data_IF_678330081691
#
_entry.id   IF_678330081691
#
_cell.length_a   1.000
_cell.length_b   1.000
_cell.length_c   1.000
_cell.angle_alpha   90.00
_cell.angle_beta   90.00
_cell.angle_gamma   90.00
#
_symmetry.space_group_name_H-M   'P 1'
#
loop_
_entity.id
_entity.type
_entity.pdbx_description
1 polymer ?
#
# COMPACT_ATOMS: atom_id res chain seq x y z
N UNK A 1 -23.05 19.96 9.17
CA UNK A 1 -22.34 18.43 9.24
C UNK A 1 -21.28 18.58 8.24
N UNK A 2 -20.28 18.08 8.84
CA UNK A 2 -19.41 18.24 7.77
C UNK A 2 -19.31 17.46 6.95
N UNK A 3 -18.99 17.50 5.63
CA UNK A 3 -19.11 16.86 4.60
C UNK A 3 -18.25 15.90 4.39
N UNK A 4 -18.79 14.38 4.12
CA UNK A 4 -18.12 13.29 4.18
C UNK A 4 -16.75 13.20 3.06
N UNK A 5 -15.97 11.75 2.64
CA UNK A 5 -14.98 11.79 1.38
C UNK A 5 -15.25 11.31 0.29
N UNK A 6 -15.74 11.19 -1.16
CA UNK A 6 -15.81 10.89 -1.98
C UNK A 6 -13.93 9.75 -1.80
N UNK A 7 -14.35 8.35 -2.18
CA UNK A 7 -13.24 7.40 -1.94
C UNK A 7 -13.16 7.06 -3.19
N UNK A 8 -11.95 7.00 -3.62
CA UNK A 8 -11.39 6.44 -5.05
C UNK A 8 -10.46 5.57 -5.22
N UNK A 9 -10.64 4.40 -5.89
CA UNK A 9 -10.27 2.99 -5.62
C UNK A 9 -9.19 2.48 -6.55
N UNK A 10 -8.22 2.09 -6.61
CA UNK A 10 -7.40 1.93 -7.86
C UNK A 10 -8.05 0.29 -8.29
N UNK A 11 -7.37 -0.19 -9.86
CA UNK A 11 -7.74 -1.88 -10.26
C UNK A 11 -6.06 -2.26 -9.66
N UNK A 12 -5.98 -3.06 -10.07
CA UNK A 12 -4.82 -4.49 -9.97
C UNK A 12 -4.96 -5.34 -9.55
N UNK A 13 -6.10 -6.08 -9.64
CA UNK A 13 -6.76 -7.84 -9.51
C UNK A 13 -6.57 -7.95 -7.71
N UNK A 14 -5.25 -9.16 -7.41
CA UNK A 14 -5.51 -9.24 -6.55
C UNK A 14 -4.95 -8.43 -5.47
N UNK A 15 -3.79 -7.30 -6.07
CA UNK A 15 -3.87 -6.13 -5.05
C UNK A 15 -4.95 -5.45 -4.40
N UNK A 16 -6.23 -5.72 -4.67
CA UNK A 16 -7.42 -5.37 -4.59
C UNK A 16 -7.50 -5.65 -2.91
N UNK A 17 -7.25 -6.47 -1.97
CA UNK A 17 -7.39 -6.68 -0.94
C UNK A 17 -6.86 -5.73 0.12
N UNK A 18 -5.57 -5.02 -0.25
CA UNK A 18 -5.25 -3.57 -0.17
C UNK A 18 -6.32 -3.05 0.50
N UNK A 19 -7.32 -2.20 -0.24
CA UNK A 19 -8.95 -1.31 -0.28
C UNK A 19 -9.10 -1.74 1.00
N UNK A 20 -9.69 -3.28 1.27
CA UNK A 20 -9.99 -3.75 2.67
C UNK A 20 -9.38 -3.46 4.16
N UNK A 21 -8.35 -3.57 3.65
CA UNK A 21 -7.09 -3.13 4.80
C UNK A 21 -7.65 -1.23 5.07
N UNK A 22 -7.45 -0.73 4.27
CA UNK A 22 -7.28 0.88 4.40
C UNK A 22 -9.33 1.26 4.75
N UNK A 23 -10.32 0.39 4.28
CA UNK A 23 -11.49 0.19 4.96
C UNK A 23 -11.43 0.32 6.38
N UNK A 24 -10.84 -0.55 7.09
CA UNK A 24 -10.93 -0.72 8.22
C UNK A 24 -10.64 0.17 8.74
N UNK A 25 -9.03 0.93 8.57
CA UNK A 25 -8.73 2.24 9.10
C UNK A 25 -9.49 3.17 8.79
N UNK A 26 -10.16 3.17 7.77
CA UNK A 26 -11.18 4.58 7.53
C UNK A 26 -12.11 4.51 8.89
N UNK A 27 -12.54 3.45 8.85
CA UNK A 27 -13.78 3.18 9.75
C UNK A 27 -13.27 3.33 11.00
N UNK A 28 -12.36 2.49 11.61
CA UNK A 28 -11.77 2.92 12.95
C UNK A 28 -11.67 4.31 13.02
N UNK A 29 -11.04 5.03 12.48
CA UNK A 29 -11.37 6.54 12.72
C UNK A 29 -12.28 7.27 12.35
N UNK A 30 -13.49 7.01 11.73
CA UNK A 30 -14.71 7.90 11.91
C UNK A 30 -14.60 8.59 10.77
N UNK A 31 -14.00 8.06 10.01
CA UNK A 31 -13.92 8.40 8.19
C UNK A 31 -15.65 8.65 7.41
N UNK A 32 -16.14 9.60 7.59
CA UNK A 32 -17.37 9.11 6.78
C UNK A 32 -17.39 9.14 5.33
N UNK A 33 -17.96 8.13 4.31
CA UNK A 33 -18.21 8.28 3.29
C UNK A 33 -19.40 8.46 2.62
N UNK A 34 -19.38 9.53 1.92
CA UNK A 34 -20.55 10.08 0.68
C UNK A 34 -20.59 9.30 -0.59
N UNK A 35 -19.26 8.97 -1.16
CA UNK A 35 -19.47 8.57 -2.58
C UNK A 35 -18.27 7.52 -2.77
N UNK A 36 -18.08 6.11 -3.47
CA UNK A 36 -17.41 5.50 -3.95
C UNK A 36 -17.04 5.46 -5.22
N UNK A 37 -15.91 5.39 -5.76
CA UNK A 37 -15.68 5.51 -7.38
C UNK A 37 -14.49 4.36 -7.68
N UNK A 38 -14.42 3.67 -8.57
CA UNK A 38 -13.54 2.42 -8.36
C UNK A 38 -13.69 1.95 -10.01
N UNK A 39 -12.23 1.41 -10.13
CA UNK A 39 -11.79 0.93 -11.97
C UNK A 39 -11.42 -0.77 -11.34
N UNK A 40 -11.76 -1.70 -12.04
CA UNK A 40 -11.61 -2.91 -11.84
C UNK A 40 -12.03 -3.39 -10.49
N UNK A 41 -10.95 -4.11 -10.19
CA UNK A 41 -11.11 -5.11 -8.95
C UNK A 41 -11.70 -3.53 -7.87
N UNK A 42 -11.34 -2.48 -7.88
CA UNK A 42 -11.57 -0.98 -7.31
C UNK A 42 -13.36 -1.02 -7.02
N UNK A 43 -13.54 -1.02 -8.55
CA UNK A 43 -15.51 -0.94 -8.65
C UNK A 43 -15.87 -2.19 -8.12
N UNK A 44 -15.41 -3.68 -7.95
CA UNK A 44 -16.21 -4.48 -7.29
C UNK A 44 -15.95 -4.26 -5.42
N UNK A 45 -14.54 -3.78 -5.16
CA UNK A 45 -15.04 -3.34 -3.59
C UNK A 45 -15.23 -2.06 -3.48
N UNK A 46 -15.50 -1.03 -4.17
CA UNK A 46 -16.61 0.26 -3.98
C UNK A 46 -18.08 -0.24 -3.81
N UNK A 47 -17.92 -1.53 -4.45
CA UNK A 47 -19.41 -2.22 -3.97
C UNK A 47 -19.59 -2.94 -2.77
N UNK A 48 -18.54 -3.83 -2.42
CA UNK A 48 -18.08 -4.41 -1.09
C UNK A 48 -18.93 -3.16 0.14
N UNK A 49 -17.79 -2.28 -0.06
CA UNK A 49 -17.48 -1.39 0.78
C UNK A 49 -19.71 -0.42 1.40
N UNK A 50 -19.84 0.16 0.18
CA UNK A 50 -21.09 0.52 0.00
C UNK A 50 -22.20 -0.39 0.52
N UNK A 51 -21.89 -1.41 0.51
CA UNK A 51 -22.85 -2.51 1.18
C UNK A 51 -23.09 -2.42 3.20
N UNK A 52 -21.58 -1.95 3.39
CA UNK A 52 -21.56 -1.92 4.92
C UNK A 52 -20.76 -3.06 5.48
N UNK A 53 -20.94 -3.79 4.60
CA UNK A 53 -20.55 -5.40 6.07
C UNK A 53 -18.85 -5.39 5.60
N UNK A 54 -18.62 -4.93 6.52
CA UNK A 54 -17.04 -5.28 6.71
C UNK A 54 -16.41 -6.78 7.06
N UNK A 55 -17.28 -7.44 7.87
CA UNK A 55 -16.86 -8.99 8.04
C UNK A 55 -17.17 -9.77 7.05
N UNK A 56 -18.09 -9.58 6.23
CA UNK A 56 -18.45 -10.30 4.80
C UNK A 56 -17.06 -10.33 4.02
N UNK A 57 -16.99 -8.99 3.63
CA UNK A 57 -15.84 -8.56 2.69
C UNK A 57 -14.11 -9.03 3.22
N UNK A 58 -13.61 -9.10 4.53
CA UNK A 58 -12.74 -9.27 4.93
C UNK A 58 -12.24 -10.89 4.74
N UNK A 59 -14.12 -11.47 4.94
CA UNK A 59 -13.50 -12.99 5.05
C UNK A 59 -14.07 -13.24 3.05
N UNK A 60 -14.66 -12.77 2.28
CA UNK A 60 -14.31 -13.09 0.63
C UNK A 60 -12.43 -12.55 0.55
N UNK A 61 -11.84 -11.80 1.04
CA UNK A 61 -10.28 -11.31 0.59
C UNK A 61 -9.54 -12.58 1.18
N UNK A 62 -9.64 -12.92 2.32
CA UNK A 62 -8.97 -13.98 3.30
C UNK A 62 -9.17 -15.34 2.60
N UNK A 63 -10.15 -15.90 2.21
CA UNK A 63 -10.62 -17.17 1.42
C UNK A 63 -10.28 -17.10 0.00
N UNK A 64 -10.27 -15.92 -0.83
CA UNK A 64 -10.59 -15.40 -2.63
C UNK A 64 -8.99 -16.31 -2.69
N UNK A 65 -9.48 -17.47 -3.70
CA UNK A 65 -8.47 -18.06 -4.99
C UNK A 65 -8.86 -17.43 -6.30
N UNK A 66 -7.22 -18.22 -7.29
CA UNK A 66 -7.78 -17.69 -8.29
C UNK A 66 -8.69 -18.45 -9.01
N UNK A 67 -9.02 -19.62 -9.07
CA UNK A 67 -9.89 -20.61 -9.48
C UNK A 67 -11.57 -19.81 -9.50
N UNK A 68 -11.64 -18.83 -8.58
CA UNK A 68 -13.05 -18.38 -8.15
C UNK A 68 -12.92 -17.05 -9.25
N UNK A 69 -11.54 -16.50 -9.37
CA UNK A 69 -11.86 -15.29 -10.39
C UNK A 69 -11.48 -15.73 -11.90
N UNK A 70 -10.84 -16.85 -12.33
CA UNK A 70 -10.39 -16.74 -14.03
C UNK A 70 -10.25 -18.67 -13.78
N UNK A 71 -11.07 -18.96 -14.75
CA UNK A 71 -10.86 -20.95 -15.21
C UNK A 71 -9.31 -20.63 -15.74
N UNK A 72 -8.10 -21.74 -14.88
CA UNK A 72 -6.90 -21.98 -15.81
C UNK A 72 -6.36 -23.06 -15.89
N UNK A 73 -5.98 -24.07 -16.47
CA UNK A 73 -5.28 -25.19 -16.03
C UNK A 73 -4.66 -25.62 -14.95
N UNK A 74 -5.13 -26.95 -14.49
CA UNK A 74 -4.45 -26.63 -13.37
C UNK A 74 -2.78 -27.38 -13.49
N UNK A 75 -2.13 -26.95 -13.71
CA UNK A 75 -1.42 -27.79 -14.77
C UNK A 75 0.19 -26.32 -14.49
N UNK A 76 -0.99 -25.14 -14.81
CA UNK A 76 -0.10 -23.79 -14.80
C UNK A 76 -0.21 -23.21 -13.32
N UNK A 77 -0.72 -24.25 -12.59
CA UNK A 77 -0.56 -23.32 -11.03
C UNK A 77 0.04 -24.70 -10.29
N UNK A 78 1.40 -23.82 -9.11
CA UNK A 78 1.65 -24.35 -8.34
C UNK A 78 1.61 -23.35 -6.86
N UNK A 79 0.92 -23.77 -5.87
CA UNK A 79 0.35 -23.19 -4.43
C UNK A 79 -0.32 -21.84 -5.04
N UNK A 80 -1.28 -22.01 -5.84
CA UNK A 80 -2.13 -21.03 -5.84
C UNK A 80 -1.37 -19.90 -6.77
N UNK A 81 -0.16 -19.67 -7.06
CA UNK A 81 0.30 -19.01 -8.07
C UNK A 81 0.61 -19.48 -9.45
N UNK A 82 0.59 -18.60 -10.85
CA UNK A 82 0.79 -19.24 -12.12
C UNK A 82 2.21 -19.31 -12.38
N UNK A 83 2.83 -20.36 -12.85
CA UNK A 83 3.73 -20.75 -12.47
C UNK A 83 4.74 -21.43 -14.29
N UNK A 84 4.93 -20.48 -15.03
CA UNK A 84 5.09 -21.51 -16.52
C UNK A 84 6.91 -21.89 -16.14
N UNK A 85 6.73 -23.36 -16.60
CA UNK A 85 8.41 -23.87 -16.67
C UNK A 85 8.10 -24.82 -17.73
N UNK A 86 9.45 -25.21 -18.27
CA UNK A 86 9.76 -26.12 -19.65
C UNK A 86 8.58 -27.30 -20.03
N UNK A 87 8.01 -28.01 -18.28
CA UNK A 87 7.00 -29.33 -18.61
C UNK A 87 5.82 -28.86 -18.86
N UNK A 88 4.86 -27.42 -18.43
CA UNK A 88 3.86 -27.24 -18.91
C UNK A 88 3.90 -26.45 -19.50
N UNK A 89 4.87 -25.66 -20.65
CA UNK A 89 4.77 -24.78 -21.71
C UNK A 89 3.94 -25.42 -22.92
N UNK A 90 3.76 -26.52 -22.94
CA UNK A 90 2.61 -27.24 -24.04
C UNK A 90 1.45 -27.03 -23.96
N UNK A 91 1.04 -27.30 -22.63
CA UNK A 91 -0.09 -26.75 -22.07
C UNK A 91 -1.12 -25.10 -22.27
N UNK A 92 0.46 -24.28 -21.72
CA UNK A 92 0.43 -23.24 -21.54
C UNK A 92 0.21 -22.51 -23.42
N UNK A 93 0.86 -23.51 -24.61
CA UNK A 93 0.29 -22.50 -25.96
C UNK A 93 -0.88 -23.16 -26.27
N UNK A 94 -1.35 -24.48 -25.85
CA UNK A 94 -2.85 -24.68 -26.10
C UNK A 94 -3.70 -24.25 -25.25
N UNK A 95 -3.67 -23.76 -24.29
CA UNK A 95 -4.57 -22.59 -23.70
C UNK A 95 -4.25 -21.30 -24.10
N UNK A 96 -3.38 -20.78 -24.52
CA UNK A 96 -3.43 -19.38 -25.55
C UNK A 96 -4.16 -19.63 -26.83
N UNK A 97 -4.16 -20.55 -27.64
CA UNK A 97 -4.51 -21.22 -28.62
C UNK A 97 -6.48 -21.27 -28.41
N UNK A 98 -6.46 -21.66 -27.48
CA UNK A 98 -7.95 -21.46 -26.99
C UNK A 98 -8.47 -20.33 -26.94
N UNK A 99 -7.84 -19.35 -25.77
CA UNK A 99 -8.19 -18.29 -25.48
C UNK A 99 -8.76 -17.31 -27.00
N UNK A 100 -8.15 -17.46 -27.85
CA UNK A 100 -7.38 -16.77 -29.21
C UNK A 100 -8.76 -17.17 -29.99
N UNK A 101 -9.25 -18.54 -30.13
CA UNK A 101 -10.05 -19.14 -30.53
C UNK A 101 -11.82 -18.59 -29.74
N UNK A 102 -11.64 -19.02 -28.48
CA UNK A 102 -12.63 -18.15 -28.09
C UNK A 102 -12.94 -16.92 -28.01
N UNK A 103 -11.93 -15.91 -27.72
CA UNK A 103 -12.53 -14.48 -28.25
C UNK A 103 -12.01 -14.03 -26.65
N UNK A 104 -11.31 -14.81 -25.61
CA UNK A 104 -10.89 -14.20 -24.52
C UNK A 104 -11.19 -15.52 -23.44
N UNK A 105 -10.36 -15.25 -22.28
CA UNK A 105 -10.89 -16.20 -21.15
C UNK A 105 -12.01 -16.14 -20.79
N UNK A 106 -12.62 -17.28 -20.33
CA UNK A 106 -14.29 -17.33 -19.71
C UNK A 106 -14.32 -16.79 -18.10
N UNK A 107 -15.22 -15.67 -17.95
CA UNK A 107 -15.23 -14.76 -16.90
C UNK A 107 -16.61 -14.85 -16.22
N UNK A 108 -16.65 -16.64 -16.46
CA UNK A 108 -17.92 -16.93 -15.74
C UNK A 108 -17.62 -17.27 -14.35
N UNK A 109 -16.59 -17.54 -13.76
CA UNK A 109 -16.33 -17.60 -12.00
C UNK A 109 -16.36 -15.93 -11.65
N UNK A 110 -15.73 -15.34 -12.11
CA UNK A 110 -15.70 -13.97 -12.14
C UNK A 110 -17.43 -13.13 -11.77
N UNK A 111 -18.05 -13.43 -12.46
CA UNK A 111 -19.55 -13.21 -12.62
C UNK A 111 -20.33 -13.71 -11.48
N UNK A 112 -19.81 -15.11 -11.09
CA UNK A 112 -20.54 -15.77 -10.26
C UNK A 112 -20.26 -15.12 -8.88
N UNK A 113 -18.78 -14.78 -8.62
CA UNK A 113 -18.80 -14.02 -7.46
C UNK A 113 -18.66 -12.79 -7.50
N UNK A 114 -19.47 -11.95 -8.76
CA UNK A 114 -20.16 -10.71 -8.41
C UNK A 114 -21.70 -10.94 -7.86
N UNK A 115 -22.44 -11.81 -8.64
CA UNK A 115 -23.31 -12.18 -8.50
C UNK A 115 -23.70 -12.18 -6.88
N UNK A 116 -22.60 -13.47 -5.99
CA UNK A 116 -22.53 -13.72 -4.63
C UNK A 116 -22.53 -12.56 -3.82
N UNK A 117 -22.02 -11.58 -4.05
CA UNK A 117 -21.32 -10.69 -2.68
C UNK A 117 -22.27 -9.81 -3.39
N UNK A 118 -22.86 -9.22 -4.01
CA UNK A 118 -23.73 -8.31 -4.72
C UNK A 118 -25.59 -8.14 -4.08
N UNK A 119 -25.77 -7.47 -3.33
CA UNK A 119 -26.99 -7.19 -2.54
C UNK A 119 -27.30 -5.80 -3.15
N UNK A 120 -27.48 -5.55 -4.80
CA UNK A 120 -27.84 -4.28 -5.42
C UNK A 120 -28.81 -3.74 -4.54
N UNK A 121 -30.13 -4.08 -4.01
CA UNK A 121 -30.89 -3.42 -3.31
C UNK A 121 -30.30 -2.99 -2.68
N UNK A 122 -29.78 -3.37 -1.16
CA UNK A 122 -29.15 -3.14 -0.17
C UNK A 122 -27.75 -2.05 -0.71
N UNK A 123 -27.28 -1.97 -1.44
CA UNK A 123 -26.13 -0.98 -2.24
C UNK A 123 -27.05 0.07 -2.79
N UNK A 124 -28.11 0.30 -3.63
CA UNK A 124 -29.13 1.41 -3.62
C UNK A 124 -29.63 1.77 -2.26
N UNK A 125 -29.56 1.48 -1.14
CA UNK A 125 -30.33 1.91 -0.48
C UNK A 125 -29.14 2.61 0.69
N UNK A 126 -27.88 2.43 0.75
CA UNK A 126 -27.30 2.71 1.36
C UNK A 126 -26.86 4.91 1.19
N UNK A 127 -27.33 4.97 0.26
CA UNK A 127 -27.07 6.28 -0.54
C UNK A 127 -26.08 6.98 -0.91
N UNK A 128 -25.29 6.51 -0.75
CA UNK A 128 -23.36 6.46 -1.36
C UNK A 128 -23.77 6.40 -3.20
N UNK A 129 -23.20 7.78 -3.01
CA UNK A 129 -22.63 7.77 -4.78
C UNK A 129 -22.16 6.91 -5.23
N UNK A 130 -22.39 6.37 -5.94
CA UNK A 130 -21.36 4.95 -6.49
C UNK A 130 -21.03 4.95 -7.74
N UNK A 131 -19.64 4.79 -8.57
CA UNK A 131 -19.17 4.81 -9.99
C UNK A 131 -18.07 4.24 -10.32
N UNK A 132 -18.18 3.72 -11.78
CA UNK A 132 -16.96 3.09 -12.16
C UNK A 132 -16.66 3.13 -13.43
N UNK A 133 -15.53 3.28 -13.75
CA UNK A 133 -14.99 3.30 -15.30
C UNK A 133 -14.47 1.91 -15.78
N UNK A 134 -14.94 1.91 -17.38
CA UNK A 134 -14.69 0.62 -17.99
C UNK A 134 -14.45 1.62 -19.82
N UNK A 135 -13.63 0.72 -20.59
CA UNK A 135 -13.64 1.26 -21.64
C UNK A 135 -14.31 0.37 -22.90
N UNK A 136 -14.93 0.96 -23.55
CA UNK A 136 -15.59 0.45 -25.10
C UNK A 136 -14.49 0.18 -26.05
N UNK A 137 -15.07 -1.27 -26.46
CA UNK A 137 -13.78 -2.01 -27.64
C UNK A 137 -13.52 -1.60 -28.61
N UNK A 138 -14.40 -0.68 -29.24
CA UNK A 138 -14.77 -0.29 -30.75
C UNK A 138 -13.67 0.68 -30.68
N UNK A 139 -14.08 2.21 -30.44
CA UNK A 139 -13.44 3.35 -30.66
C UNK A 139 -12.50 3.49 -28.93
N UNK A 140 -12.59 2.93 -28.31
CA UNK A 140 -11.12 3.01 -26.67
C UNK A 140 -11.91 4.21 -26.00
N UNK A 141 -13.45 4.64 -26.26
CA UNK A 141 -14.10 5.71 -25.37
C UNK A 141 -13.94 5.49 -23.52
N UNK A 142 -13.88 6.07 -22.94
CA UNK A 142 -14.44 6.07 -21.69
C UNK A 142 -15.95 5.68 -21.25
N UNK A 143 -16.23 4.23 -20.86
CA UNK A 143 -17.98 4.43 -20.44
C UNK A 143 -17.72 4.74 -18.99
N UNK A 144 -18.14 6.10 -18.08
CA UNK A 144 -18.48 6.45 -16.85
C UNK A 144 -19.76 5.90 -16.47
N UNK A 145 -19.76 4.78 -15.25
CA UNK A 145 -21.21 4.68 -15.37
C UNK A 145 -21.57 4.75 -13.24
N UNK A 146 -22.77 5.28 -13.17
CA UNK A 146 -22.63 5.39 -12.02
C UNK A 146 -24.59 4.70 -11.41
N UNK A 147 -24.28 4.23 -10.60
CA UNK A 147 -25.16 3.12 -9.63
C UNK A 147 -26.49 3.77 -9.78
N UNK A 148 -26.65 5.45 -9.54
CA UNK A 148 -27.77 5.81 -9.77
C UNK A 148 -28.46 6.07 -10.84
N UNK A 149 -28.17 5.74 -12.27
CA UNK A 149 -28.44 6.32 -13.66
C UNK A 149 -28.33 4.45 -14.34
N UNK A 150 -27.61 3.69 -13.67
CA UNK A 150 -28.28 2.12 -14.31
C UNK A 150 -29.32 2.10 -13.93
N UNK A 151 -30.10 0.91 -14.50
CA UNK A 151 -31.26 0.30 -14.12
C UNK A 151 -31.62 -0.80 -13.10
N UNK A 152 -31.99 -0.62 -12.22
CA UNK A 152 -31.87 -1.90 -11.25
C UNK A 152 -31.69 -3.19 -11.58
N UNK A 153 -30.94 -4.35 -10.96
CA UNK A 153 -30.38 -5.49 -11.14
C UNK A 153 -29.70 -5.67 -12.99
N UNK A 154 -29.30 -4.74 -13.48
CA UNK A 154 -28.18 -4.64 -14.54
C UNK A 154 -26.35 -4.42 -14.09
N UNK A 155 -26.29 -3.40 -12.63
CA UNK A 155 -25.23 -3.32 -12.06
C UNK A 155 -24.27 -4.56 -12.20
N UNK A 156 -24.47 -5.81 -12.16
CA UNK A 156 -23.75 -7.15 -12.15
C UNK A 156 -22.61 -6.87 -13.40
N UNK A 157 -23.74 -6.30 -14.62
CA UNK A 157 -23.03 -6.08 -16.09
C UNK A 157 -21.70 -5.08 -16.17
N UNK A 158 -21.76 -3.97 -15.14
CA UNK A 158 -21.24 -2.98 -15.18
C UNK A 158 -19.63 -3.55 -14.48
N UNK A 159 -20.44 -3.88 -13.52
CA UNK A 159 -18.80 -4.56 -12.45
C UNK A 159 -17.93 -5.22 -13.57
N UNK A 160 -18.86 -6.35 -14.02
CA UNK A 160 -18.10 -7.33 -14.66
C UNK A 160 -17.35 -6.84 -15.93
N UNK A 161 -17.96 -5.54 -16.90
CA UNK A 161 -17.21 -4.90 -17.74
C UNK A 161 -16.04 -3.87 -17.19
N UNK A 162 -16.54 -3.36 -15.98
CA UNK A 162 -15.28 -2.75 -15.26
C UNK A 162 -13.69 -3.42 -14.77
N UNK A 163 -14.12 -4.73 -14.96
CA UNK A 163 -13.11 -5.65 -14.74
C UNK A 163 -12.79 -7.10 -15.40
N UNK A 164 -12.98 -6.62 -16.51
CA UNK A 164 -13.04 -7.35 -17.79
C UNK A 164 -11.52 -7.11 -17.89
N UNK A 165 -10.51 -7.59 -17.28
CA UNK A 165 -8.75 -7.26 -17.66
C UNK A 165 -8.63 -7.23 -18.93
N UNK A 166 -7.79 -7.24 -19.91
CA UNK A 166 -7.19 -7.39 -21.09
C UNK A 166 -6.70 -9.49 -21.23
N UNK A 167 -7.46 -10.06 -22.36
CA UNK A 167 -7.22 -11.51 -22.33
C UNK A 167 -8.15 -12.16 -21.63
N UNK A 168 -9.38 -11.58 -21.08
CA UNK A 168 -10.68 -12.02 -20.96
C UNK A 168 -12.13 -12.04 -22.13
N UNK A 169 -12.82 -12.61 -21.65
CA UNK A 169 -13.81 -12.39 -23.21
C UNK A 169 -14.88 -10.96 -22.84
N UNK A 170 -14.68 -10.08 -23.24
CA UNK A 170 -15.42 -8.84 -23.47
C UNK A 170 -17.02 -9.11 -22.84
N UNK A 171 -17.27 -8.67 -21.88
CA UNK A 171 -18.79 -7.94 -21.22
C UNK A 171 -19.49 -7.35 -22.07
N UNK A 172 -20.65 -7.66 -22.77
CA UNK A 172 -21.55 -6.65 -23.55
C UNK A 172 -22.46 -6.25 -22.53
N UNK A 173 -22.77 -4.58 -23.29
CA UNK A 173 -23.84 -4.02 -22.50
C UNK A 173 -24.73 -3.47 -23.74
N UNK A 174 -25.98 -3.29 -23.83
CA UNK A 174 -26.45 -3.63 -24.82
C UNK A 174 -26.28 -3.71 -26.37
N UNK A 175 -25.52 -3.22 -27.20
CA UNK A 175 -24.74 -3.15 -28.21
C UNK A 175 -23.27 -3.30 -28.30
N UNK A 176 -22.44 -2.67 -27.51
CA UNK A 176 -21.31 -2.21 -27.16
C UNK A 176 -20.43 -3.51 -26.89
N UNK A 177 -19.23 -3.89 -26.61
CA UNK A 177 -18.19 -4.59 -25.52
C UNK A 177 -17.51 -3.51 -25.06
N UNK A 178 -17.17 -4.22 -23.72
CA UNK A 178 -16.09 -3.30 -23.15
C UNK A 178 -15.01 -4.27 -22.17
N UNK A 179 -13.74 -3.73 -21.96
CA UNK A 179 -12.91 -4.03 -21.82
C UNK A 179 -12.54 -3.23 -19.87
N UNK A 180 -11.50 -3.48 -18.84
CA UNK A 180 -10.93 -3.17 -18.33
C UNK A 180 -10.48 -1.34 -18.46
N UNK A 181 -11.73 -0.71 -17.17
CA UNK A 181 -11.91 0.65 -17.24
C UNK A 181 -9.91 1.23 -16.59
N UNK A 182 -9.17 0.06 -16.83
CA UNK A 182 -7.43 0.61 -16.27
C UNK A 182 -6.65 0.92 -17.55
N UNK A 183 -7.29 0.67 -18.79
CA UNK A 183 -6.78 0.94 -20.17
C UNK A 183 -6.85 2.62 -19.92
N UNK A 184 -8.04 3.05 -20.14
CA UNK A 184 -7.95 4.33 -19.45
C UNK A 184 -7.60 5.36 -18.59
N UNK A 185 -7.84 4.53 -17.52
CA UNK A 185 -7.79 5.62 -15.93
C UNK A 185 -7.95 4.53 -14.71
N UNK A 186 -6.46 4.13 -14.31
CA UNK A 186 -7.06 3.40 -13.22
C UNK A 186 -7.45 3.81 -11.76
N UNK A 187 -7.27 4.99 -11.57
CA UNK A 187 -7.60 5.68 -10.38
C UNK A 187 -8.57 6.89 -10.70
N UNK A 188 -9.78 6.67 -10.90
CA UNK A 188 -11.15 7.27 -11.65
C UNK A 188 -11.46 8.71 -10.43
N UNK A 189 -10.10 9.01 -10.01
CA UNK A 189 -10.81 10.51 -9.66
C UNK A 189 -11.15 11.46 -10.15
N UNK A 190 -11.39 11.42 -11.25
CA UNK A 190 -12.32 12.54 -11.95
C UNK A 190 -13.58 12.49 -11.76
N UNK A 191 -14.35 11.53 -11.39
CA UNK A 191 -15.79 10.51 -11.15
C UNK A 191 -16.11 11.35 -10.07
N UNK A 192 -15.23 11.37 -9.33
CA UNK A 192 -15.46 12.14 -7.69
C UNK A 192 -15.75 13.75 -8.07
N UNK A 193 -14.61 14.08 -8.83
CA UNK A 193 -14.71 15.98 -9.27
C UNK A 193 -16.00 16.28 -9.61
N UNK A 194 -16.16 15.69 -11.13
CA UNK A 194 -17.55 15.54 -12.29
C UNK A 194 -18.67 15.50 -11.51
N UNK A 195 -18.84 14.76 -10.46
CA UNK A 195 -19.98 14.57 -9.35
C UNK A 195 -19.80 15.73 -8.04
N UNK A 196 -18.79 16.58 -8.32
CA UNK A 196 -18.84 18.05 -7.16
C UNK A 196 -18.70 17.07 -6.36
N UNK A 197 -17.50 16.67 -5.91
CA UNK A 197 -16.87 16.08 -4.42
C UNK A 197 -15.83 16.79 -4.31
N UNK A 198 -15.04 17.20 -3.36
CA UNK A 198 -14.00 18.28 -2.98
C UNK A 198 -13.14 17.58 -1.85
N UNK A 199 -13.48 16.56 -1.46
CA UNK A 199 -12.95 15.98 -0.17
C UNK A 199 -12.80 14.40 -0.85
N UNK A 200 -11.70 14.09 -1.33
CA UNK A 200 -11.36 12.82 -1.83
C UNK A 200 -9.91 12.23 -1.30
N UNK A 201 -10.46 10.80 -1.02
CA UNK A 201 -9.26 9.91 -0.88
C UNK A 201 -8.97 8.86 -1.84
N UNK A 202 -7.83 9.11 -2.22
CA UNK A 202 -7.51 8.68 -3.18
C UNK A 202 -6.59 7.11 -2.84
N UNK A 203 -7.26 5.85 -2.60
CA UNK A 203 -6.38 4.73 -2.77
C UNK A 203 -5.57 4.30 -4.05
N UNK A 204 -4.54 4.29 -4.09
CA UNK A 204 -3.43 3.41 -5.30
C UNK A 204 -2.38 2.48 -4.76
N UNK A 205 -3.03 1.47 -4.96
CA UNK A 205 -2.35 -0.11 -4.71
C UNK A 205 -1.16 -0.32 -6.05
N UNK A 206 -1.08 0.46 -6.82
CA UNK A 206 0.02 0.10 -7.89
C UNK A 206 -0.47 -0.85 -8.62
N UNK A 207 -1.48 -1.14 -8.82
CA UNK A 207 -1.74 -2.11 -9.53
C UNK A 207 -1.26 -1.72 -11.46
N UNK A 208 -1.62 -2.28 -11.93
CA UNK A 208 -1.09 -2.56 -13.63
C UNK A 208 -2.79 -1.87 -14.34
N UNK A 209 -2.05 -0.94 -15.06
CA UNK A 209 -3.05 0.25 -15.64
C UNK A 209 -2.53 1.62 -16.07
N UNK A 210 -3.38 2.59 -16.64
CA UNK A 210 -2.73 3.88 -16.61
C UNK A 210 -2.91 4.44 -15.41
N UNK A 211 -2.08 4.74 -14.77
CA UNK A 211 -2.50 5.76 -13.59
C UNK A 211 -2.22 7.21 -14.14
N UNK A 212 -3.18 7.92 -14.07
CA UNK A 212 -3.54 9.29 -14.36
C UNK A 212 -3.34 10.09 -13.38
N UNK A 213 -2.66 11.28 -12.79
CA UNK A 213 -1.81 11.92 -11.58
C UNK A 213 -3.53 12.65 -11.45
N UNK A 214 -3.71 12.62 -10.07
CA UNK A 214 -4.98 13.07 -9.56
C UNK A 214 -4.76 14.56 -9.61
N UNK A 215 -5.67 15.35 -10.18
CA UNK A 215 -6.14 16.54 -10.39
C UNK A 215 -6.51 17.30 -8.86
N UNK A 216 -5.52 17.55 -8.22
CA UNK A 216 -5.81 18.16 -6.75
C UNK A 216 -6.21 19.76 -5.98
N UNK A 217 -6.38 20.24 -7.72
CA UNK A 217 -6.64 21.52 -7.74
C UNK A 217 -7.92 21.87 -7.41
N UNK A 218 -8.26 23.02 -5.76
CA UNK A 218 -9.36 22.93 -5.20
C UNK A 218 -10.11 21.96 -4.85
N UNK A 219 -9.49 21.01 -4.22
CA UNK A 219 -9.58 19.84 -3.43
C UNK A 219 -8.39 19.62 -2.53
N UNK A 220 -9.64 19.21 -1.18
CA UNK A 220 -8.68 18.30 -0.29
C UNK A 220 -8.63 16.82 -0.43
N UNK A 221 -7.34 16.60 -0.80
CA UNK A 221 -7.06 15.04 -0.78
C UNK A 221 -6.16 14.86 -0.24
N UNK A 222 -6.76 13.35 -0.01
CA UNK A 222 -5.98 12.58 1.37
C UNK A 222 -5.20 11.09 0.02
N UNK A 223 -3.88 11.01 -0.20
CA UNK A 223 -3.41 10.09 -1.15
C UNK A 223 -2.32 9.14 -0.10
N UNK A 224 -3.60 7.84 -0.51
CA UNK A 224 -2.88 6.54 0.15
C UNK A 224 -2.01 5.47 -0.54
N UNK A 225 -0.89 5.37 -0.60
CA UNK A 225 -0.12 4.73 -1.40
C UNK A 225 0.31 3.41 -0.75
N UNK A 226 0.03 2.28 -1.37
CA UNK A 226 1.27 1.56 -0.85
C UNK A 226 2.31 1.32 -1.00
N UNK A 227 2.96 1.03 0.55
CA UNK A 227 4.39 1.41 1.01
C UNK A 227 5.36 0.22 0.14
N UNK A 228 4.40 -0.66 0.56
CA UNK A 228 5.40 -2.15 -0.15
C UNK A 228 4.65 -3.03 -1.26
N UNK A 229 4.94 -3.83 -1.82
CA UNK A 229 4.47 -4.81 -2.63
C UNK A 229 4.83 -6.11 -2.48
N UNK A 230 3.85 -6.85 -2.86
CA UNK A 230 3.69 -8.34 -2.33
C UNK A 230 2.95 -8.73 -3.75
N UNK A 231 3.86 -10.12 -4.25
CA UNK A 231 3.21 -10.64 -5.31
C UNK A 231 2.80 -10.00 -6.45
N UNK A 232 1.67 -10.42 -7.26
CA UNK A 232 1.15 -9.63 -8.65
C UNK A 232 -0.21 -10.25 -9.00
N UNK A 233 -1.16 -9.26 -9.80
CA UNK A 233 -2.35 -9.20 -9.82
C UNK A 233 -3.38 -9.97 -10.22
N UNK A 234 -2.17 -11.28 -10.24
CA UNK A 234 -3.01 -12.66 -9.92
C UNK A 234 -2.75 -13.66 -8.99
N UNK A 235 -2.11 -13.32 -7.89
CA UNK A 235 -1.28 -14.06 -6.97
C UNK A 235 -2.52 -13.92 -5.64
N UNK A 236 -3.63 -14.73 -6.04
CA UNK A 236 -4.87 -14.91 -4.97
C UNK A 236 -4.48 -15.91 -3.90
N UNK A 237 -3.27 -15.76 -3.10
CA UNK A 237 -2.50 -16.77 -1.93
C UNK A 237 -2.87 -15.98 -1.00
N UNK A 238 -3.75 -17.15 0.13
CA UNK A 238 -4.25 -16.21 1.08
C UNK A 238 -3.04 -15.34 1.46
N UNK A 239 -2.11 -15.56 1.95
CA UNK A 239 -0.64 -15.06 3.32
C UNK A 239 -0.29 -14.14 2.19
N UNK A 240 -0.62 -13.91 0.72
CA UNK A 240 0.00 -12.56 -0.32
C UNK A 240 -1.60 -11.88 0.51
N UNK A 241 -2.60 -11.95 0.32
CA UNK A 241 -4.18 -11.24 0.52
C UNK A 241 -3.70 -10.99 1.76
N UNK A 242 -3.48 -11.18 3.01
CA UNK A 242 -3.79 -11.11 4.00
C UNK A 242 -2.41 -9.86 3.86
N UNK A 243 -1.56 -10.17 3.63
CA UNK A 243 -0.29 -9.20 3.79
C UNK A 243 -0.86 -7.54 2.94
N UNK A 244 -1.50 -7.92 1.90
CA UNK A 244 -1.91 -6.55 1.28
C UNK A 244 -3.40 -5.97 2.16
N UNK A 245 -3.74 -6.59 2.47
CA UNK A 245 -4.63 -6.12 3.71
C UNK A 245 -4.10 -5.41 4.78
N UNK A 246 -3.59 -5.86 5.75
CA UNK A 246 -2.02 -5.81 6.62
C UNK A 246 -2.04 -4.45 6.11
N UNK A 247 -0.98 -4.25 5.27
CA UNK A 247 -0.06 -3.19 4.22
C UNK A 247 -1.29 -2.01 4.42
N UNK A 248 -2.57 -1.97 3.93
CA UNK A 248 -3.34 -1.44 3.38
C UNK A 248 -3.91 -0.65 4.61
N UNK A 249 -4.04 -1.15 6.13
CA UNK A 249 -4.78 -0.97 6.93
C UNK A 249 -3.27 -0.19 7.68
N UNK A 250 -2.21 -0.18 7.69
CA UNK A 250 -1.20 0.61 8.63
C UNK A 250 -0.87 1.27 7.59
N UNK A 251 -0.60 1.83 6.33
CA UNK A 251 -0.49 2.67 5.25
C UNK A 251 -1.36 3.52 5.37
N UNK A 252 -3.02 3.38 5.58
CA UNK A 252 -3.99 4.22 5.54
C UNK A 252 -3.92 5.14 6.92
N UNK A 253 -3.60 3.97 8.01
CA UNK A 253 -3.11 4.50 9.56
C UNK A 253 -2.07 5.81 9.30
N UNK A 254 -1.03 5.53 9.08
CA UNK A 254 -0.28 6.13 8.81
C UNK A 254 -0.32 7.56 8.09
N UNK A 255 -0.81 7.28 6.90
CA UNK A 255 -1.55 8.98 6.13
C UNK A 255 -2.48 9.55 7.06
N UNK A 256 -3.10 8.96 7.86
CA UNK A 256 -4.14 9.56 8.67
C UNK A 256 -3.25 10.06 9.78
N UNK A 257 -1.79 10.27 10.06
CA UNK A 257 -1.13 10.88 11.37
C UNK A 257 -1.54 9.94 12.48
N UNK A 258 -1.96 8.92 12.36
CA UNK A 258 -2.55 7.74 13.62
C UNK A 258 -1.67 7.37 14.32
N UNK A 259 -0.21 6.81 13.64
CA UNK A 259 1.08 6.03 13.54
C UNK A 259 2.07 6.68 12.78
N UNK A 260 3.07 6.63 13.34
CA UNK A 260 4.03 7.15 12.53
C UNK A 260 5.56 6.28 11.81
N UNK A 261 5.99 6.76 11.35
CA UNK A 261 7.18 6.35 10.61
C UNK A 261 6.86 6.48 9.15
N UNK A 262 7.67 5.89 8.12
CA UNK A 262 8.15 5.48 6.80
C UNK A 262 7.99 4.43 6.16
N UNK A 263 9.28 3.93 6.49
CA UNK A 263 9.34 2.68 5.68
C UNK A 263 8.87 1.25 7.15
N UNK A 264 8.80 1.74 8.44
CA UNK A 264 8.26 0.78 9.30
C UNK A 264 6.77 1.62 10.33
N UNK A 265 6.26 1.06 10.60
CA UNK A 265 4.89 1.31 11.04
C UNK A 265 4.92 1.22 12.56
N UNK A 266 4.48 2.31 13.36
CA UNK A 266 4.57 2.34 15.24
C UNK A 266 4.35 2.90 15.55
N UNK A 267 3.53 3.13 16.58
CA UNK A 267 2.92 3.99 17.79
C UNK A 267 3.81 4.73 18.51
N UNK A 268 4.13 5.97 18.26
CA UNK A 268 5.55 6.65 19.04
C UNK A 268 4.56 7.60 19.99
N UNK A 269 5.10 7.78 20.92
CA UNK A 269 4.29 8.58 22.12
C UNK A 269 5.46 10.19 21.99
N UNK A 270 4.87 11.58 22.36
CA UNK A 270 5.93 12.43 22.15
C UNK A 270 7.08 12.40 23.73
N UNK A 271 6.25 11.87 24.73
CA UNK A 271 7.08 11.85 25.84
C UNK A 271 8.22 10.55 25.35
N UNK A 272 7.92 9.85 25.01
CA UNK A 272 9.76 8.71 24.60
C UNK A 272 10.13 9.47 23.65
N UNK A 273 9.63 10.13 22.67
CA UNK A 273 10.37 10.81 21.71
C UNK A 273 11.70 12.01 22.08
N UNK A 274 11.06 12.93 22.96
CA UNK A 274 11.23 13.77 23.87
C UNK A 274 12.84 13.27 24.84
N UNK A 275 12.82 11.90 25.04
CA UNK A 275 13.83 11.87 25.91
C UNK A 275 14.99 11.52 24.99
N UNK A 276 14.74 10.13 23.93
CA UNK A 276 15.45 10.21 22.91
C UNK A 276 16.62 12.01 22.55
N UNK A 277 15.37 12.86 22.23
CA UNK A 277 15.92 13.72 21.62
C UNK A 277 16.90 14.72 22.90
N UNK A 278 16.11 14.71 23.75
CA UNK A 278 17.23 15.41 25.12
C UNK A 278 18.67 14.50 24.96
N UNK A 279 18.86 13.27 25.05
CA UNK A 279 19.45 12.60 25.21
C UNK A 279 20.83 12.61 24.16
N UNK A 280 20.24 12.46 22.61
CA UNK A 280 20.80 12.44 21.44
C UNK A 280 21.80 14.02 21.25
N UNK A 281 21.34 14.94 22.33
CA UNK A 281 21.92 16.40 22.03
C UNK A 281 22.59 16.90 23.48
N UNK A 282 22.60 15.71 23.93
CA UNK A 282 23.60 15.91 25.86
C UNK A 282 25.25 15.96 25.39
N UNK A 283 25.87 16.55 26.00
CA UNK A 283 27.04 16.78 25.91
C UNK A 283 27.81 15.53 25.83
N UNK A 284 27.80 14.84 26.56
CA UNK A 284 28.02 12.96 26.64
C UNK A 284 27.94 12.26 25.25
N UNK A 285 26.83 12.17 25.02
CA UNK A 285 26.75 11.81 23.21
C UNK A 285 27.62 12.80 22.83
N UNK A 286 27.82 14.21 22.42
CA UNK A 286 27.59 14.84 21.06
C UNK A 286 29.58 14.90 21.42
N UNK A 287 30.27 14.55 22.30
CA UNK A 287 31.56 14.43 22.73
C UNK A 287 31.94 13.08 22.15
N UNK A 288 31.10 11.90 23.06
CA UNK A 288 31.81 10.76 22.25
C UNK A 288 31.81 10.35 20.79
N UNK A 289 30.52 10.35 19.95
CA UNK A 289 30.33 10.75 18.89
C UNK A 289 31.61 11.37 18.53
N UNK A 290 31.46 12.78 18.60
CA UNK A 290 32.70 13.39 18.06
C UNK A 290 34.23 12.93 18.20
N UNK A 291 34.34 12.37 19.15
CA UNK A 291 35.65 11.75 19.43
C UNK A 291 35.78 10.42 18.69
N UNK A 292 34.53 9.65 18.50
CA UNK A 292 34.49 8.15 17.09
C UNK A 292 34.94 9.12 15.94
N UNK A 293 34.76 10.52 15.66
CA UNK A 293 34.50 10.48 14.01
C UNK A 293 35.74 11.23 13.43
N UNK A 294 36.89 11.15 14.80
CA UNK A 294 38.31 12.20 14.71
C UNK A 294 38.09 13.59 14.32
N UNK A 295 37.03 14.34 14.68
CA UNK A 295 36.59 15.85 14.04
C UNK A 295 37.03 16.09 15.75
N UNK A 296 38.36 16.15 16.35
CA UNK A 296 38.93 16.48 17.84
C UNK A 296 39.30 18.04 17.19
N UNK A 297 38.08 18.89 17.35
CA UNK A 297 38.72 20.56 17.73
C UNK A 297 37.92 20.76 16.98
N UNK A 298 36.57 20.52 16.36
CA UNK A 298 35.26 21.56 16.14
C UNK A 298 34.67 21.28 16.93
N UNK A 299 34.20 22.66 17.34
CA UNK A 299 33.17 22.90 18.11
C UNK A 299 32.09 22.98 17.55
N UNK A 300 31.80 21.79 17.74
CA UNK A 300 30.13 21.29 17.27
C UNK A 300 29.09 21.83 18.52
N UNK A 301 28.34 22.71 18.00
CA UNK A 301 27.05 23.46 18.73
C UNK A 301 26.01 22.54 18.44
N UNK A 302 25.41 22.17 19.18
CA UNK A 302 24.16 20.91 18.96
C UNK A 302 23.19 20.64 17.42
N UNK A 303 23.43 22.43 17.06
CA UNK A 303 22.56 22.21 15.92
C UNK A 303 23.21 22.01 14.83
N UNK A 304 24.67 22.17 14.76
CA UNK A 304 25.65 21.67 13.69
C UNK A 304 25.52 20.17 13.89
N UNK A 305 25.89 19.67 15.14
CA UNK A 305 25.47 18.37 14.84
C UNK A 305 24.63 17.51 14.59
N UNK A 306 23.11 18.37 14.63
CA UNK A 306 21.71 17.90 14.05
C UNK A 306 22.23 17.58 12.61
N UNK A 307 22.91 19.18 11.91
CA UNK A 307 22.45 18.44 10.61
C UNK A 307 24.04 17.80 10.14
N UNK A 308 24.84 17.91 10.76
CA UNK A 308 25.65 17.06 10.41
C UNK A 308 25.07 15.29 10.01
N UNK A 309 24.60 14.69 11.12
CA UNK A 309 23.45 13.52 11.38
C UNK A 309 22.74 13.36 10.32
N UNK A 310 21.58 14.53 9.51
CA UNK A 310 20.82 14.55 8.59
C UNK A 310 22.01 14.47 7.66
N UNK A 311 22.72 14.73 7.50
CA UNK A 311 23.34 15.02 6.06
C UNK A 311 24.20 13.86 5.30
N UNK A 312 24.05 12.27 6.53
CA UNK A 312 24.55 11.08 6.42
C UNK A 312 23.66 9.80 6.27
N UNK A 313 22.30 10.65 6.28
CA UNK A 313 21.08 9.68 6.25
C UNK A 313 20.69 9.85 4.62
N UNK A 314 20.20 8.38 4.15
CA UNK A 314 19.56 8.57 2.79
C UNK A 314 18.42 9.75 2.13
N UNK A 315 18.46 10.44 1.53
CA UNK A 315 17.42 11.43 1.48
C UNK A 315 15.99 11.11 1.81
N UNK A 316 15.72 9.72 1.52
CA UNK A 316 14.01 9.45 2.10
C UNK A 316 14.06 9.48 3.54
N UNK A 317 14.93 9.42 4.56
CA UNK A 317 15.17 9.23 6.04
C UNK A 317 15.18 10.71 6.53
N UNK A 318 16.21 11.68 5.73
CA UNK A 318 16.90 12.82 6.21
C UNK A 318 16.04 13.78 6.14
N UNK A 319 14.58 13.29 5.12
CA UNK A 319 13.16 14.83 5.76
C UNK A 319 12.28 14.22 6.84
N UNK A 320 12.67 13.06 7.42
CA UNK A 320 11.61 13.03 8.76
C UNK A 320 12.05 14.31 9.82
N UNK A 321 10.54 14.35 10.51
CA UNK A 321 10.43 15.66 11.51
C UNK A 321 11.32 15.25 12.08
N UNK A 322 11.47 14.25 12.93
CA UNK A 322 13.05 13.94 13.98
C UNK A 322 13.21 13.30 13.36
N UNK A 323 14.86 13.33 13.94
CA UNK A 323 16.21 13.00 13.44
C UNK A 323 16.48 11.76 14.26
N UNK A 324 15.52 11.18 15.74
CA UNK A 324 15.77 10.28 16.26
C UNK A 324 14.92 9.32 15.56
N UNK A 325 13.69 9.27 14.79
CA UNK A 325 12.85 8.57 14.08
C UNK A 325 13.81 8.38 13.00
N UNK A 326 14.16 9.25 12.46
CA UNK A 326 15.55 9.06 10.94
C UNK A 326 16.48 8.09 11.66
N UNK A 327 17.07 7.68 12.68
CA UNK A 327 17.74 7.31 12.77
C UNK A 327 17.70 5.95 13.10
N UNK A 328 16.72 5.62 13.87
CA UNK A 328 15.83 4.69 14.03
C UNK A 328 15.60 3.75 12.89
N UNK A 329 14.29 4.48 12.21
CA UNK A 329 14.00 3.65 11.34
C UNK A 329 15.17 2.99 9.88
N UNK A 330 16.54 4.31 9.53
CA UNK A 330 17.77 3.38 9.07
C UNK A 330 18.08 2.48 9.45
N UNK A 331 18.65 2.40 10.56
CA UNK A 331 19.15 1.60 11.18
C UNK A 331 18.14 0.24 11.31
N UNK A 332 17.14 0.14 11.90
CA UNK A 332 16.41 -0.78 11.40
C UNK A 332 16.12 -1.62 9.83
N UNK A 333 16.35 -0.35 8.69
CA UNK A 333 16.53 -0.87 7.60
C UNK A 333 17.16 -1.46 7.40
N UNK A 334 18.93 -1.16 7.37
CA UNK A 334 20.00 -1.49 7.34
C UNK A 334 19.98 -2.80 7.89
N UNK A 335 19.49 -2.94 9.04
CA UNK A 335 19.42 -4.21 9.95
C UNK A 335 18.09 -5.20 9.21
N UNK A 336 17.79 -5.25 8.48
CA UNK A 336 16.74 -5.94 7.95
C UNK A 336 15.53 -6.24 8.85
N UNK A 337 15.23 -5.47 9.75
CA UNK A 337 14.01 -5.40 10.84
C UNK A 337 12.82 -5.84 9.44
N UNK A 338 12.08 -6.66 10.56
CA UNK A 338 10.69 -7.15 9.60
C UNK A 338 9.87 -5.53 9.51
N UNK A 339 9.27 -5.37 8.21
CA UNK A 339 8.94 -3.92 7.92
C UNK A 339 7.22 -4.31 8.15
N UNK A 340 6.77 -5.02 7.55
CA UNK A 340 5.04 -5.30 7.64
C UNK A 340 4.55 -5.96 9.44
N UNK A 341 5.11 -4.62 10.20
CA UNK A 341 4.67 -5.28 11.79
C UNK A 341 4.14 -3.77 12.39
N UNK A 342 2.95 -3.46 12.78
CA UNK A 342 2.61 -2.66 13.86
C UNK A 342 3.44 -2.71 15.11
N UNK A 343 4.32 -1.70 15.50
CA UNK A 343 5.05 -1.58 16.84
C UNK A 343 4.75 -0.66 17.20
N UNK A 344 4.65 -1.19 18.86
CA UNK A 344 4.67 -0.61 19.90
C UNK A 344 5.79 0.55 20.27
N UNK A 345 6.30 1.72 20.49
CA UNK A 345 7.39 2.34 20.63
C UNK A 345 7.89 1.66 21.46
N UNK A 346 7.96 0.88 22.33
CA UNK A 346 8.75 0.39 23.41
C UNK A 346 9.61 -1.22 22.64
N UNK A 347 8.49 -1.94 22.31
CA UNK A 347 8.98 -2.90 21.33
C UNK A 347 9.84 -2.73 19.95
N UNK A 348 9.54 -1.26 19.41
CA UNK A 348 10.28 -0.85 18.68
C UNK A 348 11.97 -0.73 18.77
N UNK A 349 11.90 0.44 19.91
CA UNK A 349 13.20 0.10 20.38
C UNK A 349 13.85 -1.04 20.97
N UNK A 350 13.24 -1.87 21.92
CA UNK A 350 13.96 -3.06 22.12
C UNK A 350 14.54 -3.88 20.86
N UNK A 351 13.57 -3.95 19.90
CA UNK A 351 13.98 -4.53 18.48
C UNK A 351 15.35 -4.14 17.84
N UNK A 352 15.37 -2.94 17.78
CA UNK A 352 16.05 -2.02 17.33
C UNK A 352 17.78 -2.37 18.11
N UNK A 353 17.33 -2.01 19.22
CA UNK A 353 18.79 -2.03 20.14
C UNK A 353 19.39 -3.44 20.21
N UNK A 354 18.57 -4.59 20.30
CA UNK A 354 19.16 -6.41 20.21
C UNK A 354 19.68 -5.79 19.03
N UNK A 355 18.96 -5.46 18.26
CA UNK A 355 19.93 -6.17 16.26
C UNK A 355 21.32 -4.77 16.05
N UNK A 356 21.07 -3.63 17.03
CA UNK A 356 22.46 -3.03 16.99
C UNK A 356 23.59 -3.88 17.73
N UNK A 357 23.26 -4.22 18.91
CA UNK A 357 24.48 -5.13 19.27
C UNK A 357 24.56 -6.36 19.36
N UNK A 358 23.50 -6.68 18.62
CA UNK A 358 23.93 -8.40 17.64
C UNK A 358 24.75 -7.80 16.68
N UNK A 359 24.63 -6.64 15.74
CA UNK A 359 25.88 -6.26 14.70
C UNK A 359 26.91 -5.91 15.71
N UNK A 360 27.42 -4.89 16.69
CA UNK A 360 28.59 -4.59 17.08
C UNK A 360 28.96 -5.82 17.53
N UNK A 361 28.49 -6.78 17.86
CA UNK A 361 29.98 -7.89 18.38
C UNK A 361 30.18 -8.66 17.30
N UNK A 362 29.81 -8.05 15.87
CA UNK A 362 30.54 -8.89 14.58
C UNK A 362 31.48 -8.13 13.88
N UNK A 363 30.88 -6.59 14.35
CA UNK A 363 31.79 -6.05 13.42
C UNK A 363 32.95 -5.34 14.35
N UNK A 364 34.57 -5.05 13.76
CA UNK A 364 35.62 -5.05 14.24
C UNK A 364 35.63 -3.81 14.45
N UNK A 365 36.46 -3.25 15.66
CA UNK A 365 37.06 -1.51 15.58
C UNK A 365 38.17 -1.31 13.88
N UNK A 366 38.24 -2.25 13.49
CA UNK A 366 39.11 -1.99 11.66
C UNK A 366 37.88 -1.92 11.00
N UNK A 367 37.24 -2.63 10.86
CA UNK A 367 36.03 -2.62 9.63
C UNK A 367 35.33 -1.44 9.85
N UNK A 368 34.93 -1.00 10.98
CA UNK A 368 34.66 1.03 11.25
C UNK A 368 35.44 1.90 10.92
N UNK A 369 36.89 1.45 11.16
CA UNK A 369 37.45 2.86 10.23
C UNK A 369 37.67 2.59 9.59
N UNK A 370 37.98 1.54 8.59
CA UNK A 370 37.96 0.98 6.75
C UNK A 370 36.15 1.71 6.06
N UNK A 371 35.17 1.65 6.87
CA UNK A 371 33.82 2.25 6.39
C UNK A 371 33.98 3.89 5.98
N UNK A 372 34.62 4.07 7.56
CA UNK A 372 34.76 6.10 7.84
C UNK A 372 35.76 6.30 6.68
N UNK A 373 36.96 5.45 6.76
CA UNK A 373 37.92 5.86 5.71
C UNK A 373 37.79 6.31 4.12
N UNK A 374 36.54 5.05 3.64
CA UNK A 374 35.92 4.94 2.94
C UNK A 374 34.55 5.63 1.89
N UNK A 375 34.35 6.78 2.97
CA UNK A 375 33.44 7.88 2.30
C UNK A 375 32.12 6.86 2.41
N UNK A 376 31.66 5.55 2.85
CA UNK A 376 30.63 4.85 2.88
C UNK A 376 30.02 5.32 4.36
N UNK A 377 29.43 6.59 4.87
CA UNK A 377 28.50 6.42 5.97
C UNK A 377 27.05 6.29 6.05
N UNK A 378 27.05 5.00 5.51
CA UNK A 378 25.89 4.31 5.60
C UNK A 378 25.56 3.92 7.35
N UNK A 379 26.72 3.27 7.50
CA UNK A 379 27.20 2.82 8.95
C UNK A 379 27.07 3.86 10.11
N UNK A 380 27.14 5.00 9.99
CA UNK A 380 27.21 5.95 11.02
C UNK A 380 26.06 6.08 11.74
N UNK A 381 24.77 6.32 11.39
CA UNK A 381 23.69 6.31 12.26
C UNK A 381 23.52 5.13 13.24
N UNK A 382 24.03 3.42 12.86
CA UNK A 382 24.00 2.99 13.69
C UNK A 382 24.92 2.97 14.75
N UNK A 383 26.45 3.18 14.65
CA UNK A 383 27.11 3.72 15.60
C UNK A 383 26.40 4.84 16.63
N UNK A 384 25.78 5.78 15.92
CA UNK A 384 25.42 6.95 16.56
C UNK A 384 24.41 6.28 17.74
N UNK A 385 23.32 5.46 17.16
CA UNK A 385 22.30 4.85 18.27
C UNK A 385 23.16 3.93 19.04
N UNK A 386 24.19 3.05 18.46
CA UNK A 386 24.62 2.27 19.60
C UNK A 386 25.26 3.37 20.89
N UNK A 387 25.76 4.23 20.51
CA UNK A 387 26.64 5.13 21.66
C UNK A 387 25.08 5.99 22.92
N UNK A 388 24.21 6.18 21.88
CA UNK A 388 22.98 6.30 22.64
C UNK A 388 22.13 5.71 23.53
N UNK A 389 22.68 4.51 23.10
CA UNK A 389 21.70 3.00 24.23
C UNK A 389 22.78 3.08 24.95
N UNK A 390 24.10 3.03 25.16
CA UNK A 390 25.21 2.64 25.91
C UNK A 390 25.02 4.21 26.66
N UNK A 391 24.66 5.49 26.27
CA UNK A 391 24.32 6.64 27.12
C UNK A 391 23.21 6.19 28.34
N UNK A 392 21.90 5.71 27.52
CA UNK A 392 20.82 5.21 28.48
C UNK A 392 21.28 4.31 29.12
N UNK A 393 21.47 3.34 28.98
CA UNK A 393 22.32 2.00 29.98
C UNK A 393 23.47 2.70 31.23
N UNK A 394 23.57 3.77 31.32
CA UNK A 394 24.69 3.99 32.09
C UNK A 394 26.22 3.78 32.03
N UNK A 395 26.65 3.14 30.67
CA UNK A 395 27.70 2.55 30.70
C UNK A 395 28.85 3.63 29.52
N UNK A 396 28.43 4.81 29.58
CA UNK A 396 29.04 5.53 28.62
C UNK A 396 30.41 6.99 29.22
#
# INVERSE_FOLDING_TARGET
MAKGYALVLGGGGAKGAYHIGVWKALRENGIRLEAIFGTSVGAINACLIGQGDYFKAEQLWSSLSLSQVLELPHELLSEGKFVLTKKNFPIFQDFLHKILKEGGINTQPLRMLIDSYLDEPRLRRSGLDIGLISVRVNDFSPMKAFLSDVEPGKWADYLLASAAFPGFKNPRIGKDLFVDGGLYNNLPHELARQRGYRRIIVVDNSGIGNNRPPNIVGTETIYIKNSMSFGGEFDFVPEILQKWMKLGYYDALQTLGTISGQSFFYRLSPKTLAKWEKLLVSEKVVRKVSYAFKKEGLAFSVQTWQKVLRAQLPDEYAFLPSLVEALFEYAAYVLEVPRLFLYEWKDWETVVKKHIYAWSSKTTLVSFLTDLLKGKHTLLPLHVLKILFLAEDGLL
#
